data_IF_107207193999
#
_entry.id   IF_107207193999
#
_cell.length_a   1.000
_cell.length_b   1.000
_cell.length_c   1.000
_cell.angle_alpha   90.00
_cell.angle_beta   90.00
_cell.angle_gamma   90.00
#
_symmetry.space_group_name_H-M   'P 1'
#
loop_
_entity.id
_entity.type
_entity.pdbx_description
1 polymer ?
#
# COMPACT_ATOMS: atom_id res chain seq x y z
N UNK A 1 74.11 23.63 -20.21
CA UNK A 1 72.71 23.59 -18.90
C UNK A 1 71.79 25.00 -19.51
N UNK A 2 71.05 24.38 -20.33
CA UNK A 2 69.91 25.77 -20.29
C UNK A 2 69.13 26.03 -18.95
N UNK A 3 68.89 26.58 -18.08
CA UNK A 3 68.01 26.74 -16.84
C UNK A 3 67.06 26.67 -16.90
N UNK A 4 65.18 26.20 -17.07
CA UNK A 4 64.43 26.56 -17.85
C UNK A 4 63.94 27.98 -16.89
N UNK A 5 63.22 28.90 -17.69
CA UNK A 5 62.80 30.24 -16.92
C UNK A 5 61.97 29.73 -16.28
N UNK A 6 62.04 30.71 -15.21
CA UNK A 6 61.06 30.96 -13.86
C UNK A 6 59.96 31.51 -13.84
N UNK A 7 59.61 31.89 -14.83
CA UNK A 7 58.34 32.98 -15.70
C UNK A 7 57.16 31.96 -15.84
N UNK A 8 57.58 30.66 -16.40
CA UNK A 8 56.69 29.76 -16.75
C UNK A 8 55.78 29.00 -15.62
N UNK A 9 56.87 28.68 -14.45
CA UNK A 9 56.16 27.69 -13.56
C UNK A 9 55.34 29.19 -12.54
N UNK A 10 55.33 30.23 -12.57
CA UNK A 10 54.72 31.34 -11.98
C UNK A 10 53.21 31.51 -12.68
N UNK A 11 53.04 31.58 -14.03
CA UNK A 11 51.83 31.70 -14.42
C UNK A 11 50.79 30.52 -14.14
N UNK A 12 51.40 29.34 -14.24
CA UNK A 12 50.69 27.91 -14.17
C UNK A 12 50.08 28.18 -12.95
N UNK A 13 51.00 28.38 -11.55
CA UNK A 13 50.28 28.37 -10.36
C UNK A 13 49.48 29.52 -10.11
N UNK A 14 49.14 30.70 -10.51
CA UNK A 14 48.28 31.64 -10.56
C UNK A 14 47.13 31.25 -11.23
N UNK A 15 47.30 31.03 -12.25
CA UNK A 15 46.17 30.07 -12.96
C UNK A 15 45.24 28.61 -12.41
N UNK A 16 46.17 27.96 -11.99
CA UNK A 16 45.73 26.52 -10.49
C UNK A 16 45.08 26.95 -9.47
N UNK A 17 45.53 28.54 -9.05
CA UNK A 17 44.96 28.93 -7.46
C UNK A 17 43.59 29.73 -8.08
N UNK A 18 43.74 30.23 -9.12
CA UNK A 18 42.63 30.83 -9.82
C UNK A 18 40.94 29.70 -10.06
N UNK A 19 41.54 28.89 -10.85
CA UNK A 19 40.71 27.48 -11.21
C UNK A 19 40.27 26.99 -9.63
N UNK A 20 41.28 26.81 -8.79
CA UNK A 20 40.76 25.71 -7.42
C UNK A 20 39.37 26.16 -7.21
N UNK A 21 39.00 27.42 -6.51
CA UNK A 21 38.22 27.59 -6.33
C UNK A 21 36.43 27.02 -7.06
N UNK A 22 37.06 27.34 -8.11
CA UNK A 22 35.72 26.69 -9.24
C UNK A 22 35.75 25.34 -9.33
N UNK A 23 36.79 24.45 -9.61
CA UNK A 23 36.65 23.47 -9.36
C UNK A 23 36.29 22.52 -7.90
N UNK A 24 36.52 23.27 -7.13
CA UNK A 24 36.09 22.87 -5.40
C UNK A 24 34.31 23.26 -5.72
N UNK A 25 33.69 24.37 -6.35
CA UNK A 25 32.73 24.76 -6.23
C UNK A 25 32.37 23.04 -6.95
N UNK A 26 32.76 22.98 -8.07
CA UNK A 26 32.16 22.01 -9.04
C UNK A 26 31.91 20.71 -8.62
N UNK A 27 32.90 19.88 -7.18
CA UNK A 27 33.20 18.58 -6.71
C UNK A 27 32.24 18.91 -5.27
N UNK A 28 31.58 20.16 -4.74
CA UNK A 28 30.55 20.63 -3.71
C UNK A 28 29.24 20.32 -4.53
N UNK A 29 28.94 20.48 -6.20
CA UNK A 29 27.82 20.44 -6.70
C UNK A 29 27.38 19.25 -6.49
N UNK A 30 28.57 17.86 -7.25
CA UNK A 30 28.65 16.79 -7.91
C UNK A 30 28.30 15.91 -6.65
N UNK A 31 28.63 16.40 -5.67
CA UNK A 31 28.70 15.57 -3.77
C UNK A 31 27.09 15.81 -3.60
N UNK A 32 26.65 16.85 -3.38
CA UNK A 32 25.27 17.21 -3.24
C UNK A 32 24.10 16.28 -3.66
N UNK A 33 24.27 16.49 -5.24
CA UNK A 33 23.22 15.64 -6.33
C UNK A 33 23.89 14.12 -6.22
N UNK A 34 24.92 13.68 -5.65
CA UNK A 34 25.40 12.51 -5.29
C UNK A 34 24.52 12.00 -3.93
N UNK A 35 24.44 12.83 -2.99
CA UNK A 35 23.74 12.66 -1.67
C UNK A 35 22.07 11.93 -2.44
N UNK A 36 21.40 13.23 -3.06
CA UNK A 36 20.13 13.64 -3.35
C UNK A 36 19.57 12.38 -3.94
N UNK A 37 20.70 11.51 -4.74
CA UNK A 37 20.37 11.03 -5.94
C UNK A 37 20.03 9.19 -5.11
N UNK A 38 21.14 8.81 -3.73
CA UNK A 38 21.36 8.18 -3.10
C UNK A 38 19.93 7.88 -2.07
N UNK A 39 19.66 9.33 -1.66
CA UNK A 39 18.60 9.37 -0.15
C UNK A 39 17.21 9.16 -1.45
N UNK A 40 17.17 9.35 -2.31
CA UNK A 40 15.98 9.61 -3.32
C UNK A 40 15.35 7.83 -3.97
N UNK A 41 17.09 7.00 -3.89
CA UNK A 41 16.74 5.72 -4.24
C UNK A 41 16.88 5.31 -3.09
N UNK A 42 17.00 5.27 -1.89
CA UNK A 42 16.87 4.95 -0.45
C UNK A 42 15.13 4.73 0.21
N UNK A 43 14.61 5.81 -0.38
CA UNK A 43 13.62 5.98 -0.13
C UNK A 43 12.63 5.48 -0.75
N UNK A 44 12.53 5.45 -2.04
CA UNK A 44 12.06 4.78 -3.10
C UNK A 44 12.03 3.11 -2.84
N UNK A 45 13.19 2.42 -2.35
CA UNK A 45 13.28 0.93 -2.25
C UNK A 45 12.36 0.86 -1.00
N UNK A 46 12.82 1.86 0.29
CA UNK A 46 11.92 1.38 1.83
C UNK A 46 10.21 1.91 1.35
N UNK A 47 10.08 2.52 0.36
CA UNK A 47 8.78 2.52 0.14
C UNK A 47 8.31 1.55 -0.69
N UNK A 48 8.90 0.74 -1.67
CA UNK A 48 8.44 -0.35 -2.60
C UNK A 48 8.27 -1.25 -1.86
N UNK A 49 9.81 -1.65 -0.49
CA UNK A 49 9.68 -2.82 0.46
C UNK A 49 7.95 -2.75 1.43
N UNK A 50 8.33 -1.46 1.44
CA UNK A 50 6.92 -1.62 2.57
C UNK A 50 5.74 -1.59 1.90
N UNK A 51 5.58 -0.90 1.00
CA UNK A 51 3.93 -1.11 0.25
C UNK A 51 3.82 -2.48 0.11
N UNK A 52 4.77 -3.50 -0.63
CA UNK A 52 4.84 -4.72 -1.14
C UNK A 52 4.33 -5.56 -0.05
N UNK A 53 5.25 -5.37 1.25
CA UNK A 53 5.44 -6.18 2.16
C UNK A 53 3.55 -5.91 2.94
N UNK A 54 3.12 -5.03 2.92
CA UNK A 54 1.58 -4.52 3.42
C UNK A 54 0.60 -5.15 2.50
N UNK A 55 0.92 -5.13 0.70
CA UNK A 55 -0.09 -5.77 0.24
C UNK A 55 0.18 -6.92 0.07
N UNK A 56 1.09 -7.53 0.10
CA UNK A 56 1.22 -8.95 0.71
C UNK A 56 0.20 -9.22 1.38
N UNK A 57 0.23 -9.03 2.64
CA UNK A 57 -0.24 -9.10 4.04
C UNK A 57 -2.05 -9.36 3.73
N UNK A 58 -2.11 -8.10 2.78
CA UNK A 58 -4.14 -7.41 2.65
C UNK A 58 -3.81 -8.89 2.10
N UNK A 59 -3.32 -9.23 0.50
CA UNK A 59 -3.63 -10.36 -0.17
C UNK A 59 -4.14 -11.09 0.42
N UNK A 60 -3.12 -11.74 1.71
CA UNK A 60 -3.71 -13.21 2.19
C UNK A 60 -4.94 -13.10 3.05
N UNK A 61 -5.13 -11.95 3.77
CA UNK A 61 -6.32 -11.86 4.11
C UNK A 61 -7.55 -11.86 3.43
N UNK A 62 -7.50 -11.29 2.29
CA UNK A 62 -8.50 -10.88 0.88
C UNK A 62 -9.44 -12.46 0.65
N UNK A 63 -7.74 -13.21 0.45
CA UNK A 63 -7.92 -14.72 -0.45
C UNK A 63 -8.75 -15.27 0.75
N UNK A 64 -8.04 -15.28 2.15
CA UNK A 64 -8.88 -15.62 3.03
C UNK A 64 -10.48 -15.99 3.51
N UNK A 65 -10.49 -14.33 3.38
CA UNK A 65 -12.08 -13.79 3.19
C UNK A 65 -12.91 -14.10 1.81
N UNK A 66 -12.22 -14.95 0.99
CA UNK A 66 -12.87 -14.99 -0.58
C UNK A 66 -13.04 -16.63 -0.27
N UNK A 67 -12.39 -17.62 0.43
CA UNK A 67 -12.26 -18.34 0.36
C UNK A 67 -13.65 -19.00 1.43
N UNK A 68 -14.11 -18.07 2.29
CA UNK A 68 -15.51 -18.35 2.72
C UNK A 68 -16.61 -18.08 2.03
N UNK A 69 -16.77 -17.73 1.26
CA UNK A 69 -17.54 -17.23 0.04
C UNK A 69 -18.59 -18.54 -0.38
N UNK A 70 -17.90 -19.70 -0.28
CA UNK A 70 -18.25 -21.03 -0.44
C UNK A 70 -19.55 -21.35 0.68
N UNK A 71 -18.74 -21.35 1.61
CA UNK A 71 -19.23 -21.56 3.21
C UNK A 71 -20.80 -20.67 3.30
N UNK A 72 -20.23 -19.09 2.89
CA UNK A 72 -21.64 -18.36 3.11
C UNK A 72 -22.79 -18.49 1.80
N UNK A 73 -22.45 -19.14 0.76
CA UNK A 73 -23.44 -19.71 -0.23
C UNK A 73 -24.30 -20.98 0.51
N UNK A 74 -23.41 -21.88 0.63
CA UNK A 74 -24.19 -22.91 1.45
C UNK A 74 -24.66 -23.11 2.68
N UNK A 75 -24.35 -21.84 3.93
CA UNK A 75 -25.64 -21.70 4.89
C UNK A 75 -26.64 -20.73 4.48
N UNK A 76 -26.49 -19.88 3.23
CA UNK A 76 -27.72 -19.26 3.21
C UNK A 76 -28.55 -20.02 2.44
N UNK A 77 -28.28 -21.24 1.35
CA UNK A 77 -28.77 -22.25 1.16
C UNK A 77 -29.67 -23.06 1.92
N UNK A 78 -29.11 -23.33 3.04
CA UNK A 78 -29.46 -24.33 4.23
C UNK A 78 -30.59 -23.66 4.73
N UNK A 79 -30.16 -22.26 5.12
CA UNK A 79 -31.15 -21.30 6.08
C UNK A 79 -32.42 -21.11 5.15
N UNK A 80 -32.92 -21.06 3.41
CA UNK A 80 -33.78 -20.77 3.01
C UNK A 80 -34.71 -22.25 2.65
N UNK A 81 -33.80 -23.51 2.99
CA UNK A 81 -34.52 -24.44 3.02
C UNK A 81 -35.10 -25.16 4.59
N UNK A 82 -34.25 -24.47 5.21
CA UNK A 82 -34.62 -25.07 6.87
C UNK A 82 -35.97 -23.65 7.32
N UNK A 83 -36.11 -22.67 6.57
CA UNK A 83 -37.29 -21.68 6.54
C UNK A 83 -38.80 -22.14 5.99
N UNK A 84 -38.25 -22.98 4.43
CA UNK A 84 -39.23 -23.70 3.94
C UNK A 84 -39.77 -25.15 4.59
N UNK A 85 -39.16 -25.67 5.57
CA UNK A 85 -39.04 -27.02 5.83
C UNK A 85 -39.83 -26.75 7.89
N UNK A 86 -39.57 -24.90 7.92
CA UNK A 86 -40.27 -24.54 9.06
C UNK A 86 -42.01 -24.31 8.91
N UNK A 87 -41.87 -23.84 8.00
CA UNK A 87 -43.07 -23.59 7.54
C UNK A 87 -43.75 -24.68 6.64
N UNK A 88 -43.77 -25.82 6.37
CA UNK A 88 -44.21 -26.92 6.26
C UNK A 88 -44.62 -27.47 7.28
N UNK A 89 -43.59 -27.27 8.40
CA UNK A 89 -44.04 -28.22 9.49
C UNK A 89 -45.60 -27.29 9.99
N UNK A 90 -45.45 -26.24 10.11
CA UNK A 90 -46.45 -25.91 10.70
C UNK A 90 -47.65 -25.74 10.27
N UNK A 91 -47.83 -25.85 8.76
CA UNK A 91 -49.16 -25.89 8.17
C UNK A 91 -49.58 -27.34 8.12
N UNK A 92 -48.45 -28.51 8.01
CA UNK A 92 -49.12 -29.93 7.92
C UNK A 92 -48.82 -30.79 9.15
N UNK A 93 -47.97 -30.53 10.11
CA UNK A 93 -47.37 -31.39 11.57
C UNK A 93 -46.84 -30.60 12.41
N UNK A 94 -47.66 -29.95 12.98
CA UNK A 94 -47.54 -28.91 14.27
C UNK A 94 -46.42 -29.51 15.36
N UNK A 95 -46.18 -31.04 15.29
CA UNK A 95 -45.50 -31.92 15.61
C UNK A 95 -43.84 -31.57 15.92
N UNK A 96 -43.86 -31.36 14.28
CA UNK A 96 -42.49 -31.18 14.14
C UNK A 96 -41.97 -29.75 14.06
N UNK A 97 -42.72 -28.55 14.10
CA UNK A 97 -42.23 -27.62 14.52
C UNK A 97 -40.65 -27.42 15.64
N UNK A 98 -41.05 -27.94 16.67
CA UNK A 98 -39.62 -27.73 17.58
C UNK A 98 -38.61 -28.21 16.41
N UNK A 99 -38.59 -29.41 16.31
CA UNK A 99 -37.26 -29.97 15.10
C UNK A 99 -36.63 -29.10 14.35
N UNK A 100 -37.68 -28.58 13.09
CA UNK A 100 -37.67 -27.63 12.02
C UNK A 100 -37.10 -26.49 12.86
N UNK A 101 -37.54 -25.94 13.84
CA UNK A 101 -37.09 -24.42 14.86
C UNK A 101 -35.39 -24.40 15.00
N UNK A 102 -35.35 -26.05 15.64
CA UNK A 102 -33.73 -26.33 16.65
C UNK A 102 -32.71 -25.79 15.34
N UNK A 103 -32.95 -26.98 13.98
CA UNK A 103 -32.42 -26.90 12.71
C UNK A 103 -32.02 -25.77 12.27
N UNK A 104 -33.26 -25.00 12.37
CA UNK A 104 -33.31 -23.41 11.52
C UNK A 104 -32.12 -22.36 12.89
N UNK A 105 -32.56 -22.88 14.09
CA UNK A 105 -31.76 -22.23 15.03
C UNK A 105 -30.16 -22.71 14.79
N UNK A 106 -29.45 -23.79 14.73
CA UNK A 106 -28.39 -24.36 14.72
C UNK A 106 -27.63 -23.69 12.90
N UNK A 107 -28.53 -23.81 11.87
CA UNK A 107 -27.69 -22.74 10.86
C UNK A 107 -27.58 -21.40 11.07
N UNK A 108 -28.48 -20.68 11.29
CA UNK A 108 -28.51 -19.00 12.16
C UNK A 108 -27.08 -19.30 13.15
N UNK A 109 -27.14 -19.89 14.40
CA UNK A 109 -25.37 -19.80 14.66
C UNK A 109 -24.20 -20.11 14.14
N UNK A 110 -24.11 -20.91 12.91
CA UNK A 110 -23.40 -20.72 12.14
C UNK A 110 -23.22 -19.69 11.44
N UNK A 111 -24.17 -19.24 10.82
CA UNK A 111 -24.17 -17.78 10.27
C UNK A 111 -23.27 -16.66 10.78
N UNK A 112 -24.03 -17.00 12.13
CA UNK A 112 -23.39 -15.71 13.09
C UNK A 112 -21.98 -16.25 13.21
N UNK A 113 -20.93 -17.24 13.43
CA UNK A 113 -19.64 -17.31 13.74
C UNK A 113 -18.95 -16.91 12.76
N UNK A 114 -19.46 -17.61 10.72
CA UNK A 114 -19.27 -17.38 9.98
C UNK A 114 -18.58 -15.50 9.79
N UNK A 115 -20.30 -14.70 9.97
CA UNK A 115 -20.22 -13.31 9.95
C UNK A 115 -19.22 -12.93 11.08
N UNK A 116 -18.25 -13.23 11.98
CA UNK A 116 -17.66 -13.00 13.25
C UNK A 116 -16.38 -13.52 12.15
N UNK A 117 -15.90 -14.15 11.84
CA UNK A 117 -14.66 -14.61 10.95
C UNK A 117 -14.49 -13.65 9.66
N UNK A 118 -15.72 -13.84 9.18
CA UNK A 118 -15.63 -12.46 8.01
C UNK A 118 -15.31 -10.79 8.54
N UNK A 119 -16.14 -10.93 9.45
CA UNK A 119 -15.83 -9.00 10.12
C UNK A 119 -13.81 -9.13 11.19
N UNK A 120 -13.77 -10.30 11.25
CA UNK A 120 -12.17 -10.22 11.74
C UNK A 120 -11.44 -10.13 10.60
N UNK A 121 -12.08 -10.46 9.83
CA UNK A 121 -10.88 -10.54 8.54
C UNK A 121 -10.74 -9.17 8.01
N UNK A 122 -12.01 -8.79 7.63
CA UNK A 122 -12.20 -7.14 7.22
C UNK A 122 -10.85 -6.24 8.20
N UNK A 123 -11.53 -6.24 9.47
CA UNK A 123 -10.73 -5.42 10.75
C UNK A 123 -9.30 -5.67 10.84
N UNK A 124 -8.68 -7.03 10.20
CA UNK A 124 -7.20 -7.43 9.52
C UNK A 124 -7.16 -6.79 8.68
N UNK A 125 -7.33 -6.86 7.59
CA UNK A 125 -7.21 -5.90 6.46
C UNK A 125 -6.98 -4.53 6.95
N UNK A 126 -7.85 -3.72 7.51
CA UNK A 126 -8.14 -2.56 7.64
C UNK A 126 -7.03 -1.73 8.79
N UNK A 127 -6.58 -3.20 9.54
CA UNK A 127 -5.50 -2.32 10.35
C UNK A 127 -3.96 -2.75 9.76
N UNK A 128 -4.15 -3.94 9.45
CA UNK A 128 -2.79 -4.15 8.01
C UNK A 128 -2.72 -2.37 7.57
N UNK A 129 -3.99 -2.16 6.82
CA UNK A 129 -3.26 -0.83 6.11
C UNK A 129 -3.27 0.55 6.83
N UNK A 130 -3.41 0.44 7.76
CA UNK A 130 -3.52 1.43 9.18
C UNK A 130 -2.01 1.63 9.52
N UNK A 131 -1.47 0.38 9.73
CA UNK A 131 -0.11 0.12 10.35
C UNK A 131 0.93 0.39 9.48
N UNK A 132 0.75 -0.20 8.16
CA UNK A 132 1.11 0.10 6.76
C UNK A 132 1.96 1.81 6.64
N UNK A 133 0.36 2.21 6.40
CA UNK A 133 0.41 3.77 6.10
C UNK A 133 1.04 4.24 7.58
N UNK A 134 1.45 4.26 8.64
CA UNK A 134 1.80 4.61 10.10
C UNK A 134 3.51 4.39 9.66
N UNK A 135 3.73 3.05 9.39
CA UNK A 135 5.22 2.68 9.16
C UNK A 135 6.18 3.01 7.92
N UNK A 136 4.82 3.43 6.78
CA UNK A 136 5.62 4.43 5.22
C UNK A 136 5.63 5.73 5.93
N UNK A 137 5.04 6.37 6.50
CA UNK A 137 5.00 7.76 7.09
C UNK A 137 6.41 7.76 7.89
N UNK A 138 6.65 6.85 9.20
CA UNK A 138 7.61 7.00 9.83
C UNK A 138 8.93 7.03 8.96
N UNK A 139 9.06 5.69 7.51
CA UNK A 139 9.84 5.59 7.07
C UNK A 139 10.47 6.77 5.57
N UNK A 140 9.64 7.75 6.06
CA UNK A 140 8.99 9.18 5.00
C UNK A 140 10.10 10.43 4.91
N UNK A 141 9.38 10.25 6.31
CA UNK A 141 9.03 11.41 7.42
C UNK A 141 10.69 12.13 7.90
N UNK A 142 11.78 12.27 6.86
CA UNK A 142 13.14 12.30 7.28
C UNK A 142 13.34 13.80 6.61
N UNK A 143 13.57 14.79 7.54
CA UNK A 143 14.04 16.56 7.33
C UNK A 143 14.27 16.67 5.54
N UNK A 144 14.91 15.59 4.38
CA UNK A 144 15.02 15.85 3.46
C UNK A 144 13.77 16.13 2.51
N UNK A 145 12.95 15.43 2.83
CA UNK A 145 11.72 15.11 2.50
C UNK A 145 10.82 16.11 2.24
N UNK A 146 10.27 17.06 1.64
CA UNK A 146 9.03 17.87 1.95
C UNK A 146 8.13 17.32 1.27
N UNK A 147 6.92 17.45 1.82
CA UNK A 147 5.41 17.19 1.23
C UNK A 147 5.07 15.77 0.71
N UNK A 148 5.08 15.07 2.07
CA UNK A 148 4.73 13.68 2.00
C UNK A 148 3.54 13.30 1.76
N UNK A 149 2.62 13.20 0.65
CA UNK A 149 1.50 12.58 0.69
C UNK A 149 1.21 11.09 0.72
N UNK A 150 0.34 10.81 1.10
CA UNK A 150 0.46 9.15 1.60
C UNK A 150 -1.14 8.68 1.06
N UNK A 151 -1.45 8.08 -0.37
CA UNK A 151 -2.78 7.98 -0.93
C UNK A 151 -2.89 6.41 0.09
N UNK A 152 -4.46 6.20 0.82
CA UNK A 152 -4.92 4.69 0.96
C UNK A 152 -6.48 4.47 0.62
N UNK A 153 -6.72 3.53 -0.20
CA UNK A 153 -7.66 3.18 -0.59
C UNK A 153 -8.64 2.77 0.37
N UNK A 154 -9.78 2.93 0.40
CA UNK A 154 -10.93 2.32 1.11
C UNK A 154 -10.73 0.87 0.99
N UNK A 155 -11.45 0.08 1.48
CA UNK A 155 -11.57 -1.73 1.01
C UNK A 155 -12.68 -1.76 0.06
N UNK A 156 -12.49 -1.62 -1.28
CA UNK A 156 -13.09 -2.37 -2.09
C UNK A 156 -13.64 -3.64 -2.25
N UNK A 157 -14.39 -3.85 -1.45
CA UNK A 157 -15.13 -5.02 -1.41
C UNK A 157 -16.05 -5.06 -1.43
N UNK A 158 -17.52 -5.71 -2.04
CA UNK A 158 -18.45 -5.48 -1.80
C UNK A 158 -19.25 -6.30 -1.14
N UNK A 159 -20.35 -7.26 0.00
CA UNK A 159 -20.92 -8.11 0.62
C UNK A 159 -22.48 -8.13 -0.61
N UNK A 160 -22.25 -9.42 -0.81
CA UNK A 160 -23.38 -9.67 -1.64
C UNK A 160 -23.74 -10.58 -1.02
N UNK A 161 -25.53 -10.84 -0.62
CA UNK A 161 -26.31 -9.61 -0.42
C UNK A 161 -25.81 -8.65 0.97
N UNK A 162 -26.29 -7.19 0.34
CA UNK A 162 -25.93 -6.05 1.80
C UNK A 162 -26.25 -6.38 3.19
N UNK A 163 -27.37 -7.08 3.31
CA UNK A 163 -27.44 -7.31 4.51
C UNK A 163 -27.63 -8.71 5.02
N UNK A 164 -26.61 -9.63 4.72
CA UNK A 164 -26.80 -11.09 4.76
C UNK A 164 -26.19 -11.11 6.08
N UNK A 165 -26.41 -12.08 7.11
CA UNK A 165 -25.52 -12.22 7.96
C UNK A 165 -24.41 -13.34 7.28
N UNK A 166 -24.24 -13.77 6.36
CA UNK A 166 -23.42 -14.70 6.04
C UNK A 166 -23.53 -13.74 4.21
N UNK A 167 -22.91 -12.91 3.59
CA UNK A 167 -22.51 -12.35 2.61
C UNK A 167 -21.34 -13.14 1.89
N UNK A 168 -21.62 -12.86 0.31
CA UNK A 168 -20.59 -13.20 -0.27
C UNK A 168 -19.54 -11.77 -0.61
N UNK A 169 -18.20 -12.20 -0.76
CA UNK A 169 -17.42 -11.01 -0.58
C UNK A 169 -16.97 -10.87 -2.55
N UNK A 170 -17.12 -9.60 -3.11
CA UNK A 170 -16.85 -9.48 -4.52
C UNK A 170 -16.04 -8.35 -4.41
N UNK A 171 -15.37 -8.67 -5.65
CA UNK A 171 -14.15 -6.95 -5.50
C UNK A 171 -14.89 -6.21 -6.83
N UNK A 172 -14.62 -4.60 -6.28
CA UNK A 172 -15.39 -3.69 -6.83
C UNK A 172 -14.60 -3.61 -8.79
N UNK A 173 -14.91 -3.43 -9.48
CA UNK A 173 -14.23 -3.08 -10.86
C UNK A 173 -13.11 -2.19 -10.98
N UNK A 174 -12.18 -2.51 -11.52
CA UNK A 174 -11.48 -1.82 -11.14
C UNK A 174 -10.18 -1.73 -9.88
N UNK A 175 -10.84 -2.79 -8.65
CA UNK A 175 -9.96 -3.19 -7.60
C UNK A 175 -8.66 -2.98 -7.59
N UNK A 176 -7.78 -2.74 -8.28
CA UNK A 176 -6.48 -2.77 -8.10
C UNK A 176 -5.85 -1.06 -8.36
N UNK A 177 -6.91 -0.26 -9.52
CA UNK A 177 -6.80 1.05 -9.34
C UNK A 177 -7.15 1.96 -8.10
N UNK A 178 -8.69 1.45 -7.40
CA UNK A 178 -9.06 1.92 -5.77
C UNK A 178 -8.30 1.52 -4.93
N UNK A 179 -7.65 0.17 -4.98
CA UNK A 179 -7.00 -0.55 -3.55
C UNK A 179 -5.44 -0.79 -4.29
N UNK A 180 -4.75 0.66 -4.11
CA UNK A 180 -3.40 0.52 -4.15
C UNK A 180 -2.76 1.63 -2.80
N UNK A 181 -1.86 1.40 -2.39
CA UNK A 181 -1.29 1.69 -1.24
C UNK A 181 -0.04 2.70 -1.76
N UNK A 182 0.31 4.14 -2.07
CA UNK A 182 1.72 4.51 -2.79
C UNK A 182 1.79 5.97 -1.65
N UNK A 183 2.82 6.25 -1.81
CA UNK A 183 3.30 7.43 -0.98
C UNK A 183 4.27 8.25 -2.54
N UNK A 184 4.18 9.73 -2.40
CA UNK A 184 4.54 10.58 -3.35
C UNK A 184 5.27 11.83 -2.30
N UNK A 185 6.14 12.35 -2.36
CA UNK A 185 7.68 12.89 -1.75
C UNK A 185 7.87 14.06 -2.76
N UNK A 186 8.55 14.83 -2.41
CA UNK A 186 9.18 16.21 -2.90
C UNK A 186 10.79 16.38 -2.40
N UNK A 187 11.27 15.67 -2.67
CA UNK A 187 12.81 15.87 -2.17
C UNK A 187 13.68 17.78 -2.53
N UNK A 188 14.04 18.29 -1.29
CA UNK A 188 14.75 19.63 -1.26
C UNK A 188 16.21 19.74 -1.57
N UNK A 189 16.53 19.95 -2.31
CA UNK A 189 18.32 20.44 -2.52
C UNK A 189 18.22 22.04 -1.99
N UNK A 190 18.87 21.75 -0.68
CA UNK A 190 19.69 22.76 0.15
C UNK A 190 20.99 22.63 -0.11
N UNK A 191 21.40 23.79 -1.31
CA UNK A 191 22.54 24.27 -1.88
C UNK A 191 23.24 24.96 -1.06
N UNK A 192 24.41 24.93 -0.71
CA UNK A 192 25.14 25.51 0.43
C UNK A 192 25.55 27.15 -0.45
N UNK A 193 24.25 27.54 -1.90
CA UNK A 193 24.33 28.47 -2.33
C UNK A 193 22.67 29.20 -2.52
N UNK A 194 22.47 28.87 -1.42
CA UNK A 194 20.76 29.16 -0.83
C UNK A 194 20.59 30.48 -1.51
N UNK A 195 21.72 31.44 -1.07
CA UNK A 195 21.72 32.85 -1.43
C UNK A 195 21.71 33.70 -2.85
N UNK A 196 21.64 32.49 -3.69
CA UNK A 196 21.92 33.05 -5.12
C UNK A 196 20.63 32.92 -5.84
N UNK A 197 19.56 32.33 -5.27
CA UNK A 197 18.09 32.39 -5.62
C UNK A 197 17.04 31.27 -5.18
N UNK A 198 15.80 31.78 -5.03
CA UNK A 198 15.53 30.66 -4.74
C UNK A 198 14.54 29.71 -5.74
N UNK A 199 15.69 29.02 -6.37
CA UNK A 199 15.81 28.04 -7.46
C UNK A 199 15.60 26.59 -6.51
N UNK A 200 14.17 26.30 -6.14
CA UNK A 200 13.68 25.31 -5.22
C UNK A 200 13.87 24.46 -6.83
N UNK A 201 14.73 23.69 -6.37
CA UNK A 201 14.87 22.61 -7.14
C UNK A 201 14.40 21.75 -6.65
N UNK A 202 13.29 21.13 -6.66
CA UNK A 202 12.60 19.80 -6.28
C UNK A 202 11.98 18.94 -7.16
N UNK A 203 12.50 17.35 -6.92
CA UNK A 203 12.53 16.41 -7.58
C UNK A 203 11.12 15.17 -6.67
N UNK A 204 10.31 15.16 -7.56
CA UNK A 204 8.99 14.34 -7.45
C UNK A 204 9.02 12.89 -7.34
N UNK A 205 9.21 12.20 -6.09
CA UNK A 205 9.17 10.65 -6.31
C UNK A 205 8.13 9.94 -5.88
N UNK A 206 7.77 8.79 -6.32
CA UNK A 206 6.06 8.34 -6.01
C UNK A 206 6.99 6.86 -6.28
N UNK A 207 6.14 6.27 -5.37
CA UNK A 207 5.53 4.71 -4.97
C UNK A 207 4.19 4.15 -4.79
N UNK A 208 3.83 3.36 -5.55
CA UNK A 208 2.86 2.33 -5.54
C UNK A 208 3.11 1.01 -5.11
N UNK A 209 2.05 -0.01 -4.35
CA UNK A 209 1.85 -1.21 -4.53
C UNK A 209 0.39 -1.28 -4.78
N UNK A 210 -0.60 -2.46 -5.53
CA UNK A 210 -1.30 -3.27 -5.47
C UNK A 210 -1.48 -4.56 -5.39
N UNK A 211 -2.33 -5.04 -5.38
CA UNK A 211 -3.32 -6.46 -5.34
C UNK A 211 -3.43 -6.88 -6.84
N UNK A 212 -2.98 -7.27 -7.22
CA UNK A 212 -3.84 -8.38 -8.84
C UNK A 212 -4.06 -9.79 -8.30
N UNK A 213 -4.80 -10.32 -9.18
CA UNK A 213 -5.34 -11.44 -9.27
C UNK A 213 -4.39 -11.92 -10.40
N UNK A 214 -3.68 -12.59 -10.77
CA UNK A 214 -2.83 -13.39 -11.37
C UNK A 214 -2.86 -14.95 -11.44
N UNK A 215 -3.11 -15.47 -12.68
CA UNK A 215 -3.33 -16.87 -12.41
C UNK A 215 -4.36 -17.72 -11.44
N UNK A 216 -5.34 -16.49 -11.04
CA UNK A 216 -6.33 -17.63 -10.01
C UNK A 216 -5.37 -16.95 -8.26
N UNK A 217 -4.60 -16.62 -8.31
CA UNK A 217 -3.72 -16.01 -6.95
C UNK A 217 -3.27 -14.84 -6.66
N UNK A 218 -3.23 -14.08 -5.35
CA UNK A 218 -3.28 -12.87 -5.11
C UNK A 218 -2.02 -12.03 -5.14
N UNK A 219 -1.34 -11.48 -5.56
CA UNK A 219 -0.24 -11.14 -6.14
C UNK A 219 0.35 -9.58 -5.66
N UNK A 220 0.93 -9.37 -5.09
CA UNK A 220 1.45 -7.95 -4.84
C UNK A 220 1.92 -7.42 -5.74
N UNK A 221 2.06 -6.63 -6.88
CA UNK A 221 2.61 -5.90 -7.80
C UNK A 221 2.90 -4.22 -7.60
N UNK A 222 3.83 -3.59 -8.18
CA UNK A 222 4.40 -2.27 -7.88
C UNK A 222 3.53 -1.62 -9.20
N UNK A 223 2.90 -0.24 -9.13
CA UNK A 223 2.41 0.62 -9.90
C UNK A 223 2.41 2.02 -9.91
N UNK A 224 2.47 2.28 -11.03
CA UNK A 224 3.16 3.78 -11.08
C UNK A 224 1.52 5.04 -10.53
N UNK A 225 2.34 5.81 -9.40
CA UNK A 225 1.44 6.66 -8.97
C UNK A 225 1.05 8.18 -10.22
N UNK A 226 -0.15 7.78 -10.94
CA UNK A 226 -0.80 8.70 -11.94
C UNK A 226 -1.45 9.24 -10.89
#
# INVERSE_FOLDING_TARGET
MKLPHSSDYGFALVAVLALMPALVSLLMVFSLLGQALVDQSRARHLCRKQTLKTQSQVAQSIETLLSLNAKARRLRFARKSALSALTMATLSSPQLVPIARSALQKITHQQHILHGQQKALLNKIESTWRVGQRQLRSLLSRPELKSLSIRMARSALVPVPPNSLSPSYQLVPGYSKLHRLGASWRLKLNGPLGWIGKSELSWTASCAATVTKENGIWVSGLTVVK
#
